data_IF_954661303928
#
_entry.id   IF_954661303928
#
_cell.length_a   1.000
_cell.length_b   1.000
_cell.length_c   1.000
_cell.angle_alpha   90.00
_cell.angle_beta   90.00
_cell.angle_gamma   90.00
#
_symmetry.space_group_name_H-M   'P 1'
#
loop_
_entity.id
_entity.type
_entity.pdbx_description
1 polymer ?
#
# COMPACT_ATOMS: atom_id res chain seq x y z
N UNK A 1 -63.19 -62.82 -34.81
CA UNK A 1 -62.20 -62.84 -34.81
C UNK A 1 -61.35 -61.39 -34.20
N UNK A 2 -60.64 -61.29 -33.37
CA UNK A 2 -60.50 -59.93 -32.73
C UNK A 2 -58.82 -60.00 -33.04
N UNK A 3 -58.20 -59.81 -33.35
CA UNK A 3 -56.38 -59.30 -33.28
C UNK A 3 -56.14 -58.27 -32.65
N UNK A 4 -55.38 -58.36 -31.55
CA UNK A 4 -54.81 -57.90 -30.19
C UNK A 4 -53.73 -57.11 -30.75
N UNK A 5 -53.40 -55.88 -30.89
CA UNK A 5 -52.24 -55.51 -31.59
C UNK A 5 -51.64 -54.91 -29.88
N UNK A 6 -50.14 -55.01 -29.47
CA UNK A 6 -49.47 -55.00 -28.64
C UNK A 6 -48.22 -54.07 -28.91
N UNK A 7 -48.62 -52.29 -28.38
CA UNK A 7 -47.48 -51.87 -28.40
C UNK A 7 -46.61 -51.61 -27.34
N UNK A 8 -45.20 -51.83 -27.88
CA UNK A 8 -43.66 -52.06 -27.04
C UNK A 8 -43.77 -50.71 -27.13
N UNK A 9 -43.31 -49.97 -25.75
CA UNK A 9 -43.11 -48.93 -25.40
C UNK A 9 -41.53 -48.73 -24.78
N UNK A 10 -40.47 -48.77 -25.95
CA UNK A 10 -39.50 -48.28 -25.87
C UNK A 10 -38.73 -46.89 -24.67
N UNK A 11 -38.61 -47.35 -23.48
CA UNK A 11 -38.28 -46.25 -22.37
C UNK A 11 -36.40 -45.59 -22.88
N UNK A 12 -36.40 -44.63 -23.30
CA UNK A 12 -34.80 -44.42 -23.30
C UNK A 12 -34.53 -43.51 -21.95
N UNK A 13 -33.91 -43.71 -21.35
CA UNK A 13 -33.04 -44.33 -20.35
C UNK A 13 -32.08 -42.96 -20.61
N UNK A 14 -32.22 -41.79 -20.14
CA UNK A 14 -31.07 -40.42 -20.38
C UNK A 14 -30.54 -40.76 -18.99
N UNK A 15 -29.14 -41.03 -19.63
CA UNK A 15 -27.91 -41.32 -18.88
C UNK A 15 -27.39 -40.15 -18.58
N UNK A 16 -27.63 -39.24 -17.52
CA UNK A 16 -26.56 -38.00 -17.12
C UNK A 16 -25.66 -38.23 -17.03
N UNK A 17 -24.73 -37.75 -18.38
CA UNK A 17 -23.25 -38.20 -18.00
C UNK A 17 -22.75 -36.99 -17.09
N UNK A 18 -22.56 -36.73 -15.32
CA UNK A 18 -21.83 -36.01 -14.59
C UNK A 18 -20.62 -36.18 -14.77
N UNK A 19 -20.24 -35.38 -15.76
CA UNK A 19 -18.79 -35.44 -16.03
C UNK A 19 -18.10 -34.63 -14.53
N UNK A 20 -16.61 -34.77 -14.37
CA UNK A 20 -16.02 -34.53 -13.44
C UNK A 20 -16.05 -33.53 -12.64
N UNK A 21 -16.69 -32.65 -12.08
CA UNK A 21 -16.57 -31.72 -11.30
C UNK A 21 -15.17 -31.52 -10.77
N UNK A 22 -14.08 -30.82 -12.17
CA UNK A 22 -12.81 -30.76 -11.32
C UNK A 22 -12.32 -29.73 -9.66
N UNK A 23 -12.41 -30.56 -8.85
CA UNK A 23 -11.99 -30.37 -7.53
C UNK A 23 -11.43 -29.03 -8.09
N UNK A 24 -11.91 -28.31 -7.19
CA UNK A 24 -10.82 -26.85 -7.08
C UNK A 24 -9.81 -27.35 -6.12
N UNK A 25 -8.24 -26.97 -6.73
CA UNK A 25 -7.10 -27.61 -5.71
C UNK A 25 -6.51 -26.33 -6.13
N UNK A 26 -5.56 -26.37 -4.96
CA UNK A 26 -4.22 -25.80 -4.45
C UNK A 26 -3.21 -26.18 -5.63
N UNK A 27 -2.39 -25.28 -6.65
CA UNK A 27 -2.02 -25.79 -7.60
C UNK A 27 -0.18 -26.05 -6.79
N UNK A 28 0.53 -26.93 -7.18
CA UNK A 28 1.58 -27.64 -6.66
C UNK A 28 1.80 -28.11 -5.32
N UNK A 29 0.68 -27.81 -4.88
CA UNK A 29 0.23 -28.68 -3.54
C UNK A 29 1.01 -27.68 -2.11
N UNK A 30 0.62 -26.57 -2.93
CA UNK A 30 1.44 -25.41 -1.73
C UNK A 30 1.22 -24.01 -2.23
N UNK A 31 1.04 -23.38 -1.20
CA UNK A 31 0.70 -21.74 -1.59
C UNK A 31 1.78 -21.11 -1.38
N UNK A 32 2.04 -20.26 -2.71
CA UNK A 32 3.56 -19.23 -1.84
C UNK A 32 3.85 -17.89 -2.58
N UNK A 33 3.81 -17.42 -1.26
CA UNK A 33 3.88 -16.09 -1.42
C UNK A 33 4.88 -15.67 -1.48
N UNK A 34 5.35 -14.59 -2.43
CA UNK A 34 6.87 -13.61 -2.93
C UNK A 34 6.54 -12.57 -1.99
N UNK A 35 7.35 -12.10 -1.12
CA UNK A 35 7.89 -11.17 -0.30
C UNK A 35 8.85 -9.88 -1.48
N UNK A 36 8.19 -8.90 -2.45
CA UNK A 36 9.44 -8.09 -3.57
C UNK A 36 9.45 -6.86 -2.61
N UNK A 37 10.90 -6.64 -1.85
CA UNK A 37 10.77 -5.46 -1.45
C UNK A 37 12.33 -4.81 -1.29
N UNK A 38 12.18 -3.29 -1.00
CA UNK A 38 13.36 -2.76 -0.97
C UNK A 38 14.13 -3.18 0.96
N UNK A 39 15.12 -4.30 1.17
CA UNK A 39 15.99 -4.91 1.62
C UNK A 39 17.09 -3.73 2.12
N UNK A 40 17.71 -2.80 1.29
CA UNK A 40 19.16 -2.46 1.17
C UNK A 40 18.83 -1.05 1.21
N UNK A 41 18.19 -0.28 0.81
CA UNK A 41 18.18 1.04 0.51
C UNK A 41 16.77 1.40 1.14
N UNK A 42 16.33 2.62 0.16
CA UNK A 42 16.14 4.26 0.85
C UNK A 42 14.66 4.03 1.30
N UNK A 43 14.12 2.78 1.60
CA UNK A 43 12.57 2.15 2.17
C UNK A 43 13.03 1.03 2.99
N UNK A 44 14.27 0.81 3.05
CA UNK A 44 14.14 -0.70 3.85
C UNK A 44 13.85 -0.43 5.67
N UNK A 45 13.64 0.63 6.36
CA UNK A 45 12.89 0.57 7.20
C UNK A 45 11.66 0.65 7.48
N UNK A 46 10.90 1.27 6.07
CA UNK A 46 9.37 1.60 6.47
C UNK A 46 9.04 0.10 5.87
N UNK A 47 9.98 -0.78 5.14
CA UNK A 47 9.24 -1.87 4.26
C UNK A 47 10.10 -3.34 4.44
N UNK A 48 11.38 -3.50 4.06
CA UNK A 48 12.71 -4.44 4.24
C UNK A 48 12.24 -5.72 5.03
N UNK A 49 13.08 -5.86 5.55
CA UNK A 49 12.68 -7.04 6.61
C UNK A 49 11.40 -7.13 7.64
N UNK A 50 10.84 -6.24 8.21
CA UNK A 50 9.52 -5.28 8.44
C UNK A 50 8.69 -6.11 7.60
N UNK A 51 8.81 -5.92 6.43
CA UNK A 51 7.78 -6.26 5.75
C UNK A 51 7.62 -7.90 5.47
N UNK A 52 8.75 -8.80 5.37
CA UNK A 52 8.98 -10.02 5.58
C UNK A 52 8.10 -10.67 6.92
N UNK A 53 8.26 -9.80 8.32
CA UNK A 53 8.02 -10.26 9.12
C UNK A 53 6.64 -10.24 9.52
N UNK A 54 6.04 -9.62 8.58
CA UNK A 54 5.03 -8.99 8.23
C UNK A 54 3.79 -10.40 8.43
N UNK A 55 4.37 -10.68 6.62
CA UNK A 55 3.88 -12.00 6.02
C UNK A 55 3.98 -13.14 6.49
N UNK A 56 5.17 -13.43 7.60
CA UNK A 56 5.24 -14.30 8.05
C UNK A 56 4.48 -14.60 9.26
N UNK A 57 4.38 -13.83 10.05
CA UNK A 57 3.67 -13.71 11.16
C UNK A 57 1.90 -13.77 10.77
N UNK A 58 1.58 -13.19 9.94
CA UNK A 58 0.36 -13.65 9.11
C UNK A 58 -0.08 -15.27 8.82
N UNK A 59 1.15 -15.72 8.20
CA UNK A 59 1.03 -16.99 7.78
C UNK A 59 1.23 -18.13 8.91
N UNK A 60 2.14 -17.77 9.80
CA UNK A 60 2.08 -18.65 10.96
C UNK A 60 0.58 -18.37 11.92
N UNK A 61 -0.07 -17.14 12.15
CA UNK A 61 -0.62 -16.81 12.76
C UNK A 61 -2.56 -17.51 12.18
N UNK A 62 -2.13 -17.80 11.00
CA UNK A 62 -3.36 -18.73 10.42
C UNK A 62 -3.10 -20.22 10.37
N UNK A 63 -1.97 -20.35 10.60
CA UNK A 63 -1.61 -21.89 11.12
C UNK A 63 -0.59 -22.43 10.30
N UNK A 64 -0.24 -21.56 9.31
CA UNK A 64 0.73 -22.35 8.47
C UNK A 64 0.75 -22.90 7.30
N UNK A 65 -0.63 -23.29 7.16
CA UNK A 65 -1.45 -24.28 5.85
C UNK A 65 -3.06 -23.47 5.79
N UNK A 66 -3.10 -23.98 4.10
CA UNK A 66 -4.42 -23.76 3.85
C UNK A 66 -4.77 -24.76 3.16
N UNK A 67 -6.23 -25.00 3.32
CA UNK A 67 -6.62 -26.34 3.12
C UNK A 67 -6.11 -27.71 3.22
N UNK A 68 -4.88 -27.24 4.13
CA UNK A 68 -4.27 -28.67 4.45
C UNK A 68 -3.00 -28.89 3.21
N UNK A 69 -2.36 -27.88 2.77
CA UNK A 69 -1.57 -27.26 1.95
C UNK A 69 -0.45 -26.54 2.49
N UNK A 70 0.95 -26.27 2.58
CA UNK A 70 1.70 -25.55 3.64
C UNK A 70 1.64 -24.09 2.85
N UNK A 71 1.71 -23.14 3.36
CA UNK A 71 2.12 -21.46 3.06
C UNK A 71 3.23 -21.40 3.29
N UNK A 72 4.05 -21.19 1.80
CA UNK A 72 5.45 -20.92 1.75
C UNK A 72 5.80 -19.50 1.30
N UNK A 73 6.93 -19.12 1.94
CA UNK A 73 6.80 -17.09 2.04
C UNK A 73 8.54 -17.04 1.44
N UNK A 74 8.83 -16.80 0.23
CA UNK A 74 9.95 -16.59 -0.45
C UNK A 74 9.75 -14.95 -0.09
N UNK A 75 11.11 -14.44 0.08
CA UNK A 75 11.44 -12.54 -0.16
C UNK A 75 12.95 -12.70 -1.07
N UNK A 76 12.17 -11.31 -1.35
CA UNK A 76 13.94 -10.54 -2.80
C UNK A 76 14.23 -9.52 -2.32
N UNK A 77 15.08 -8.57 -2.81
CA UNK A 77 14.98 -7.02 -2.60
C UNK A 77 15.50 -6.95 -4.09
N UNK A 78 14.81 -5.94 -4.56
CA UNK A 78 14.83 -5.33 -5.64
C UNK A 78 15.69 -3.54 -5.88
N UNK A 79 16.30 -3.39 -4.57
CA UNK A 79 16.94 -2.11 -4.55
C UNK A 79 16.61 -1.07 -5.01
N UNK A 80 15.39 -1.20 -5.26
CA UNK A 80 14.43 -0.10 -5.97
C UNK A 80 14.49 0.53 -7.59
N UNK A 81 15.17 -0.78 -8.18
CA UNK A 81 15.29 -1.05 -9.31
C UNK A 81 14.33 -1.90 -10.20
N UNK A 82 13.74 -0.71 -11.17
CA UNK A 82 12.55 -1.95 -12.11
C UNK A 82 12.93 -3.13 -12.74
N UNK A 83 13.99 -3.03 -13.00
CA UNK A 83 14.88 -4.13 -13.72
C UNK A 83 14.89 -5.42 -13.16
N UNK A 84 15.49 -5.04 -11.95
CA UNK A 84 16.07 -5.90 -11.34
C UNK A 84 14.48 -6.75 -10.29
N UNK A 85 13.55 -5.73 -10.01
CA UNK A 85 12.33 -6.33 -9.41
C UNK A 85 11.32 -6.95 -10.66
N UNK A 86 11.23 -6.88 -11.96
CA UNK A 86 10.94 -7.37 -13.30
C UNK A 86 11.29 -9.00 -13.40
N UNK A 87 12.85 -8.76 -12.83
CA UNK A 87 13.51 -10.36 -13.20
C UNK A 87 13.17 -11.37 -12.31
N UNK A 88 13.37 -10.67 -11.11
CA UNK A 88 12.98 -11.72 -9.61
C UNK A 88 11.43 -11.76 -10.07
N UNK A 89 10.46 -11.05 -10.56
CA UNK A 89 9.55 -11.88 -10.65
C UNK A 89 8.82 -12.04 -11.56
N UNK A 90 9.59 -12.32 -12.50
CA UNK A 90 9.34 -13.01 -13.85
C UNK A 90 9.73 -14.59 -13.50
N UNK A 91 10.30 -14.78 -12.81
CA UNK A 91 11.42 -16.04 -12.16
C UNK A 91 10.80 -16.64 -11.49
N UNK A 92 9.92 -15.58 -10.43
CA UNK A 92 8.98 -16.76 -9.66
C UNK A 92 8.46 -17.04 -10.28
N UNK A 93 7.26 -16.12 -10.90
CA UNK A 93 6.09 -16.64 -11.86
C UNK A 93 6.29 -18.50 -12.55
N UNK A 94 7.30 -17.91 -13.05
CA UNK A 94 7.92 -18.89 -14.66
C UNK A 94 8.27 -19.87 -13.98
N UNK A 95 9.45 -19.76 -13.34
CA UNK A 95 10.29 -20.94 -12.25
C UNK A 95 9.51 -21.52 -11.29
N UNK A 96 10.06 -20.12 -10.21
CA UNK A 96 9.32 -20.95 -8.75
C UNK A 96 7.92 -21.01 -8.36
N UNK A 97 7.04 -20.59 -9.05
CA UNK A 97 5.66 -21.03 -9.01
C UNK A 97 5.27 -20.02 -8.41
N UNK A 98 5.74 -19.01 -7.66
CA UNK A 98 4.89 -18.25 -6.97
C UNK A 98 3.51 -17.68 -7.54
N UNK A 99 2.63 -17.39 -6.42
CA UNK A 99 1.09 -17.63 -6.43
C UNK A 99 0.68 -16.18 -6.65
N UNK A 100 1.74 -15.03 -5.48
CA UNK A 100 1.59 -13.56 -5.54
C UNK A 100 2.48 -13.34 -5.21
N UNK A 101 2.61 -12.18 -5.10
CA UNK A 101 3.80 -11.08 -4.87
C UNK A 101 3.34 -9.94 -3.66
N UNK A 102 3.71 -9.35 -2.84
CA UNK A 102 3.61 -8.51 -1.96
C UNK A 102 4.36 -7.76 -1.98
N UNK A 103 3.91 -6.52 -1.38
CA UNK A 103 4.71 -5.36 -0.85
C UNK A 103 4.93 -4.29 -1.73
N UNK A 104 5.77 -4.50 -2.81
CA UNK A 104 6.92 -3.91 -4.04
C UNK A 104 6.64 -2.24 -3.71
N UNK A 105 7.61 -2.34 -2.73
CA UNK A 105 7.87 -0.46 -2.79
C UNK A 105 8.55 0.13 -3.82
N UNK A 106 8.45 1.75 -4.27
CA UNK A 106 9.21 2.11 -4.99
C UNK A 106 8.23 1.83 -6.07
N UNK A 107 7.12 2.85 -6.47
CA UNK A 107 6.08 3.08 -7.65
C UNK A 107 6.66 2.47 -9.16
N UNK A 108 7.69 2.94 -9.68
CA UNK A 108 8.51 2.46 -10.74
C UNK A 108 8.79 1.16 -11.00
N UNK A 109 8.74 0.74 -9.24
CA UNK A 109 8.66 -1.24 -9.65
C UNK A 109 7.44 -1.60 -9.86
N UNK A 110 6.90 -1.07 -8.52
CA UNK A 110 5.42 -1.49 -8.64
C UNK A 110 4.65 -1.62 -9.85
N UNK A 111 4.37 -0.72 -10.35
CA UNK A 111 3.69 0.08 -12.06
C UNK A 111 3.78 -1.69 -12.95
N UNK A 112 5.38 -1.88 -13.33
CA UNK A 112 5.31 -2.79 -14.37
C UNK A 112 5.43 -4.65 -13.62
N UNK A 113 5.18 -4.50 -12.40
CA UNK A 113 5.30 -5.50 -11.68
C UNK A 113 3.92 -6.05 -11.68
N UNK A 114 2.61 -4.79 -11.59
CA UNK A 114 1.46 -5.03 -11.55
C UNK A 114 1.00 -5.89 -13.11
N UNK A 115 2.23 -4.80 -14.25
CA UNK A 115 1.70 -5.50 -15.73
C UNK A 115 2.11 -6.92 -15.43
N UNK A 116 3.13 -7.03 -15.38
CA UNK A 116 3.66 -8.67 -15.22
C UNK A 116 2.71 -9.52 -14.49
N UNK A 117 2.27 -9.56 -13.58
CA UNK A 117 1.16 -9.85 -12.93
C UNK A 117 -0.07 -10.53 -13.64
N UNK A 118 -0.45 -9.04 -14.02
CA UNK A 118 -1.59 -9.54 -15.22
C UNK A 118 -1.26 -10.29 -16.28
N UNK A 119 -0.19 -10.18 -16.63
CA UNK A 119 0.20 -11.15 -18.11
C UNK A 119 0.34 -12.65 -17.58
N UNK A 120 0.89 -13.05 -16.62
CA UNK A 120 0.55 -14.11 -16.17
C UNK A 120 -0.17 -14.65 -15.06
N UNK A 121 -1.37 -14.00 -15.36
CA UNK A 121 -2.83 -14.34 -14.37
C UNK A 121 -2.41 -14.72 -12.91
N UNK A 122 -1.50 -14.09 -12.42
CA UNK A 122 -1.16 -14.12 -10.87
C UNK A 122 -1.51 -12.99 -9.73
N UNK A 123 -1.38 -13.14 -9.02
CA UNK A 123 -1.98 -11.67 -7.54
C UNK A 123 -0.44 -11.02 -7.41
N UNK A 124 -1.43 -9.74 -7.88
CA UNK A 124 0.17 -8.64 -6.63
C UNK A 124 -0.92 -8.19 -5.38
N UNK A 125 -0.76 -8.12 -4.32
CA UNK A 125 -1.44 -7.16 -3.21
C UNK A 125 0.16 -6.17 -2.63
N UNK A 126 -0.03 -4.74 -3.11
CA UNK A 126 0.91 -3.91 -3.23
C UNK A 126 0.32 -3.17 -2.02
N UNK A 127 1.57 -3.10 -1.18
CA UNK A 127 0.96 -2.38 -0.18
C UNK A 127 2.06 -0.92 0.13
N UNK A 128 3.23 -1.23 -0.40
CA UNK A 128 4.52 -0.20 -0.35
C UNK A 128 4.35 0.77 -1.36
N UNK A 129 4.16 0.32 -2.34
CA UNK A 129 4.54 1.58 -4.10
C UNK A 129 2.97 2.38 -3.82
N UNK A 130 3.56 3.58 -3.38
CA UNK A 130 1.80 4.28 -3.38
C UNK A 130 1.43 5.46 -4.45
N UNK A 131 1.85 5.52 -6.21
CA UNK A 131 1.37 5.74 -6.80
C UNK A 131 -0.22 5.61 -7.09
N UNK A 132 -0.94 7.00 -6.95
CA UNK A 132 -2.67 6.65 -7.34
C UNK A 132 -2.66 6.05 -8.78
N UNK A 133 -1.66 6.03 -9.73
CA UNK A 133 -1.53 5.13 -10.98
C UNK A 133 -1.84 3.96 -11.16
N UNK A 134 -1.59 3.26 -9.78
CA UNK A 134 -1.70 1.78 -9.79
C UNK A 134 -3.46 1.63 -9.83
N UNK A 135 -4.45 1.90 -9.41
CA UNK A 135 -5.28 2.08 -9.14
C UNK A 135 -6.02 3.01 -9.76
N UNK A 136 -5.40 3.86 -11.06
CA UNK A 136 -5.99 4.17 -11.99
C UNK A 136 -5.71 4.03 -13.65
N UNK A 137 -4.87 4.75 -14.06
CA UNK A 137 -4.80 4.32 -16.00
C UNK A 137 -3.95 3.24 -15.65
N UNK A 138 -3.09 2.49 -14.63
CA UNK A 138 -2.76 1.37 -14.83
C UNK A 138 -3.37 0.11 -14.08
N UNK A 139 -4.49 0.32 -13.47
CA UNK A 139 -5.50 -0.31 -12.62
C UNK A 139 -5.50 -2.10 -13.76
N UNK A 140 -5.21 -3.24 -12.58
CA UNK A 140 -5.02 -4.63 -13.15
C UNK A 140 -6.11 -5.03 -12.64
N UNK A 141 -6.91 -6.13 -12.82
CA UNK A 141 -8.01 -7.58 -12.21
C UNK A 141 -7.34 -7.95 -11.54
N UNK A 142 -5.84 -7.57 -11.85
CA UNK A 142 -5.08 -8.76 -11.08
C UNK A 142 -4.11 -8.43 -9.68
N UNK A 143 -4.43 -7.15 -9.63
CA UNK A 143 -3.83 -6.09 -8.08
C UNK A 143 -4.68 -5.47 -7.43
N UNK A 144 -4.23 -5.46 -5.72
CA UNK A 144 -4.82 -4.88 -5.21
C UNK A 144 -4.02 -3.84 -4.44
N UNK A 145 -4.69 -2.67 -4.25
CA UNK A 145 -3.47 -1.47 -3.44
C UNK A 145 -3.74 -1.39 -2.10
N UNK A 146 -3.37 -1.68 -1.15
CA UNK A 146 -3.77 -1.83 0.23
C UNK A 146 -3.70 -0.66 0.77
N UNK A 147 -3.02 -0.30 1.40
CA UNK A 147 -2.41 0.66 2.53
C UNK A 147 -2.88 1.89 2.21
N UNK A 148 -1.87 2.80 1.10
CA UNK A 148 -1.92 4.20 0.98
C UNK A 148 -1.61 4.40 -0.76
N UNK A 149 -2.23 6.02 -1.30
CA UNK A 149 -1.69 6.04 -2.27
C UNK A 149 -1.45 7.89 -2.03
N UNK A 150 -0.85 8.31 -2.94
CA UNK A 150 -0.34 9.70 -3.59
C UNK A 150 -1.53 10.61 -3.75
N UNK A 151 -3.19 10.03 -3.54
CA UNK A 151 -4.00 10.43 -3.48
C UNK A 151 -4.64 11.15 -2.33
N UNK A 152 -4.36 10.14 -1.58
CA UNK A 152 -5.02 9.94 0.23
C UNK A 152 -3.98 10.55 0.93
N UNK A 153 -3.05 10.80 0.64
CA UNK A 153 -2.08 11.22 1.56
C UNK A 153 -2.32 12.53 1.77
N UNK A 154 -1.78 13.34 0.27
CA UNK A 154 -2.26 15.39 0.28
C UNK A 154 -4.09 15.62 0.63
N UNK A 155 -4.62 14.43 0.27
CA UNK A 155 -6.04 14.89 0.44
C UNK A 155 -6.66 14.75 1.91
N UNK A 156 -5.90 13.91 2.84
CA UNK A 156 -6.30 14.14 4.13
C UNK A 156 -5.25 15.39 4.90
N UNK A 157 -4.05 15.55 4.41
CA UNK A 157 -3.40 16.34 5.45
C UNK A 157 -3.34 17.72 4.67
N UNK A 158 -3.16 17.96 3.42
CA UNK A 158 -2.91 18.99 2.59
C UNK A 158 -4.14 20.37 2.54
N UNK A 159 -5.40 19.32 2.38
CA UNK A 159 -6.66 20.08 2.42
C UNK A 159 -7.10 20.93 3.42
N UNK A 160 -6.64 20.69 5.08
CA UNK A 160 -6.36 21.05 6.13
C UNK A 160 -5.44 22.64 6.48
N UNK A 161 -4.16 22.10 6.04
CA UNK A 161 -3.60 23.06 5.87
C UNK A 161 -3.85 24.47 5.01
N UNK A 162 -4.04 24.02 3.39
CA UNK A 162 -4.72 25.53 3.03
C UNK A 162 -5.99 25.78 3.37
N UNK A 163 -7.28 25.20 4.06
CA UNK A 163 -8.14 25.86 5.18
C UNK A 163 -7.69 27.07 6.14
N UNK A 164 -6.52 26.65 6.38
CA UNK A 164 -6.03 27.02 7.89
C UNK A 164 -5.46 28.37 7.19
N UNK A 165 -5.44 28.79 5.62
CA UNK A 165 -4.77 30.02 5.35
C UNK A 165 -2.87 29.06 4.98
N UNK A 166 -2.56 28.36 4.99
CA UNK A 166 -1.08 27.90 4.55
C UNK A 166 -1.51 27.50 2.79
N UNK A 167 -1.58 28.42 2.16
CA UNK A 167 -2.18 28.47 0.75
C UNK A 167 -1.50 29.01 -0.31
N UNK A 168 -0.01 28.69 -0.25
CA UNK A 168 1.22 28.89 -1.11
C UNK A 168 2.06 27.55 -0.66
N UNK A 169 2.06 27.11 -1.85
CA UNK A 169 2.80 25.68 -1.92
C UNK A 169 4.38 25.92 -2.54
N UNK A 170 5.35 25.30 -2.62
CA UNK A 170 6.49 24.93 -3.53
C UNK A 170 7.02 23.23 -3.26
N UNK A 171 6.98 22.33 -4.66
CA UNK A 171 7.11 21.43 -4.14
C UNK A 171 8.48 20.96 -4.23
N UNK A 172 9.30 19.85 -3.36
CA UNK A 172 10.63 19.63 -3.82
C UNK A 172 10.48 18.01 -3.80
N UNK A 173 10.73 17.49 -5.13
CA UNK A 173 9.68 16.16 -5.79
C UNK A 173 11.34 15.68 -6.23
N UNK A 174 11.03 13.68 -5.73
CA UNK A 174 11.38 12.93 -6.11
C UNK A 174 11.72 12.41 -7.64
N UNK A 175 12.20 12.64 -8.49
CA UNK A 175 12.21 12.21 -10.15
C UNK A 175 11.92 10.79 -10.56
N UNK A 176 11.04 10.42 -10.33
CA UNK A 176 10.33 9.14 -10.29
C UNK A 176 8.56 8.76 -10.02
N UNK A 177 8.12 7.97 -10.42
CA UNK A 177 6.75 7.91 -10.62
C UNK A 177 6.34 8.01 -9.17
N UNK A 178 6.90 7.48 -8.33
CA UNK A 178 5.81 7.91 -7.08
C UNK A 178 5.84 9.75 -6.65
N UNK A 179 7.04 10.10 -7.01
CA UNK A 179 6.87 11.86 -6.75
C UNK A 179 6.52 12.63 -7.45
N UNK A 180 6.70 12.61 -8.61
CA UNK A 180 5.80 13.11 -9.81
C UNK A 180 4.05 12.47 -9.51
N UNK A 181 3.87 11.39 -9.16
CA UNK A 181 2.56 10.99 -8.64
C UNK A 181 1.94 12.20 -7.43
N UNK A 182 2.63 12.12 -6.46
CA UNK A 182 2.03 12.72 -5.37
C UNK A 182 2.38 14.11 -5.45
N UNK A 183 3.40 14.62 -6.20
CA UNK A 183 3.33 16.09 -6.73
C UNK A 183 2.28 16.30 -7.45
N UNK A 184 1.68 15.58 -8.33
CA UNK A 184 0.42 15.86 -8.47
C UNK A 184 -0.50 15.92 -8.27
N UNK A 185 -1.09 14.96 -7.57
CA UNK A 185 -2.34 14.44 -6.80
C UNK A 185 -2.28 15.88 -5.43
N UNK A 186 -1.27 15.95 -4.59
CA UNK A 186 -1.13 17.16 -4.07
C UNK A 186 -1.67 18.78 -4.59
N UNK A 187 -0.59 19.04 -5.50
CA UNK A 187 -0.91 19.91 -6.36
C UNK A 187 -2.68 20.48 -6.40
N UNK A 188 -3.20 19.25 -7.40
CA UNK A 188 -4.31 19.25 -7.40
C UNK A 188 -5.33 19.66 -5.83
N UNK A 189 -4.88 18.94 -5.15
CA UNK A 189 -5.69 19.51 -3.52
C UNK A 189 -5.75 20.53 -3.44
N UNK A 190 -4.48 21.20 -3.55
CA UNK A 190 -3.58 22.74 -3.32
C UNK A 190 -5.21 23.53 -3.96
N UNK A 191 -5.20 23.36 -5.54
CA UNK A 191 -5.52 24.39 -6.35
C UNK A 191 -6.95 24.00 -6.23
N UNK A 192 -7.92 23.04 -5.83
CA UNK A 192 -8.66 22.96 -5.65
C UNK A 192 -9.79 23.09 -4.03
N UNK A 193 -8.94 23.34 -3.42
CA UNK A 193 -9.55 24.19 -2.59
C UNK A 193 -8.90 25.70 -2.28
N UNK A 194 -8.53 26.34 -3.35
CA UNK A 194 -8.10 27.50 -3.47
C UNK A 194 -6.80 28.17 -2.85
N UNK A 195 -5.77 26.92 -2.90
CA UNK A 195 -4.47 27.76 -2.81
C UNK A 195 -3.63 27.73 -4.54
N UNK A 196 -2.42 28.11 -3.79
CA UNK A 196 -1.74 28.21 -5.31
C UNK A 196 -0.24 27.15 -5.01
N UNK A 197 -0.07 26.91 -6.01
CA UNK A 197 1.49 26.36 -6.51
C UNK A 197 2.25 27.28 -7.24
N UNK A 198 3.72 27.37 -5.88
CA UNK A 198 4.12 28.82 -7.26
C UNK A 198 5.20 27.90 -7.46
N UNK A 199 5.36 26.73 -7.31
CA UNK A 199 6.42 26.23 -8.12
C UNK A 199 7.26 24.81 -8.05
N UNK A 200 8.03 23.82 -8.71
CA UNK A 200 8.08 22.69 -8.21
C UNK A 200 10.09 23.11 -8.28
N UNK A 201 10.56 21.65 -8.15
CA UNK A 201 12.20 21.50 -7.95
C UNK A 201 12.21 20.03 -7.91
N UNK A 202 13.16 19.39 -9.13
CA UNK A 202 12.90 17.97 -8.89
C UNK A 202 14.49 17.30 -8.70
N UNK A 203 14.70 16.45 -7.80
CA UNK A 203 16.05 15.61 -7.32
C UNK A 203 15.79 14.28 -7.84
N UNK A 204 17.00 13.86 -7.69
CA UNK A 204 17.52 12.51 -7.86
C UNK A 204 16.94 11.34 -7.01
N UNK A 205 16.02 10.22 -6.99
CA UNK A 205 16.29 9.43 -5.98
C UNK A 205 17.64 9.40 -5.10
N UNK A 206 17.38 8.76 -4.08
CA UNK A 206 18.52 8.87 -3.15
C UNK A 206 19.48 10.00 -3.29
N UNK A 207 19.10 11.11 -3.28
CA UNK A 207 20.08 12.43 -2.86
C UNK A 207 20.13 12.79 -1.39
N UNK A 208 21.66 13.09 -0.94
CA UNK A 208 22.12 13.11 -0.10
C UNK A 208 22.65 14.55 0.18
N UNK A 209 22.31 15.41 -0.60
CA UNK A 209 22.67 16.92 -0.39
C UNK A 209 21.38 17.63 -1.36
N UNK A 210 20.50 18.27 -0.58
CA UNK A 210 19.48 19.01 -0.99
C UNK A 210 19.84 20.75 -0.78
N UNK A 211 20.60 21.30 -0.87
CA UNK A 211 21.22 22.67 -0.88
C UNK A 211 20.60 23.14 -1.29
N UNK A 212 20.78 22.95 -2.44
CA UNK A 212 20.31 23.11 -4.12
C UNK A 212 19.06 23.70 -4.00
N UNK A 213 18.59 22.40 -4.22
CA UNK A 213 16.65 22.11 -3.90
C UNK A 213 16.23 23.38 -3.04
N UNK A 214 16.55 22.98 -1.63
CA UNK A 214 15.70 23.73 -0.50
C UNK A 214 15.98 25.42 -0.93
N UNK A 215 17.16 25.89 -1.39
CA UNK A 215 17.38 27.34 -1.63
C UNK A 215 16.55 27.78 -2.60
N UNK A 216 16.29 26.96 -3.43
CA UNK A 216 14.79 27.69 -4.82
C UNK A 216 13.77 27.03 -4.11
N UNK A 217 13.48 26.19 -2.95
CA UNK A 217 12.42 26.45 -2.45
C UNK A 217 11.98 27.52 -1.56
N UNK A 218 12.85 27.74 -0.51
CA UNK A 218 13.21 28.89 -0.09
C UNK A 218 12.84 29.95 -0.65
N UNK A 219 13.35 30.47 -1.60
CA UNK A 219 13.70 31.62 -2.65
C UNK A 219 12.18 32.23 -2.75
N UNK A 220 11.21 30.79 -3.54
CA UNK A 220 9.83 31.01 -3.65
C UNK A 220 9.12 31.44 -2.63
N UNK A 221 9.17 31.99 -1.58
CA UNK A 221 8.23 32.25 -0.46
C UNK A 221 7.00 31.96 -0.20
N UNK A 222 7.17 30.45 -0.69
CA UNK A 222 5.84 29.81 -0.62
C UNK A 222 5.68 29.95 0.72
N UNK A 223 4.49 29.58 1.31
CA UNK A 223 4.11 29.28 3.01
C UNK A 223 4.55 28.01 3.26
N UNK A 224 4.17 27.03 2.12
CA UNK A 224 4.54 25.74 2.58
C UNK A 224 5.45 25.16 1.56
N UNK A 225 6.65 24.61 2.09
CA UNK A 225 7.70 24.05 1.41
C UNK A 225 7.18 22.10 1.32
N UNK A 226 6.37 21.27 0.29
CA UNK A 226 5.82 20.46 0.25
C UNK A 226 6.57 19.42 -0.52
N UNK A 227 7.17 18.17 0.94
CA UNK A 227 8.12 17.12 0.46
C UNK A 227 7.65 15.98 -0.20
N UNK A 228 7.63 16.14 -1.40
CA UNK A 228 7.04 15.33 -2.53
C UNK A 228 8.14 14.16 -2.78
N UNK A 229 8.36 13.53 -1.57
CA UNK A 229 9.28 12.11 -1.39
C UNK A 229 9.27 11.43 -0.37
N UNK A 230 9.86 10.38 0.12
CA UNK A 230 9.65 9.71 1.06
C UNK A 230 11.21 8.81 1.79
N UNK A 231 11.12 8.53 2.97
CA UNK A 231 12.48 7.70 3.56
C UNK A 231 13.26 8.47 4.01
N UNK A 232 14.44 8.11 3.33
CA UNK A 232 15.72 8.32 3.66
C UNK A 232 16.00 10.10 2.61
N UNK A 233 15.27 10.37 1.75
CA UNK A 233 15.53 11.32 0.93
C UNK A 233 14.47 12.62 1.47
N UNK A 234 13.51 12.30 2.33
CA UNK A 234 12.53 13.20 3.44
C UNK A 234 12.96 13.77 4.50
N UNK A 235 13.66 12.44 5.28
CA UNK A 235 14.56 12.93 6.47
C UNK A 235 16.08 13.50 5.97
N UNK A 236 16.34 13.70 5.06
CA UNK A 236 17.62 14.16 5.08
C UNK A 236 17.31 15.67 4.30
N UNK A 237 16.30 16.50 3.71
CA UNK A 237 15.83 17.14 3.59
C UNK A 237 15.71 17.65 4.60
N UNK A 238 14.43 17.44 5.56
CA UNK A 238 13.70 17.95 7.02
C UNK A 238 14.99 18.10 7.98
N UNK A 239 16.26 17.81 7.62
CA UNK A 239 17.24 18.05 8.77
C UNK A 239 17.86 19.09 7.89
N UNK A 240 18.39 19.11 6.17
CA UNK A 240 19.06 19.88 6.55
C UNK A 240 17.80 21.21 6.17
N UNK A 241 16.88 21.22 6.23
CA UNK A 241 15.94 22.42 6.19
C UNK A 241 15.93 23.16 7.19
N UNK A 242 16.49 22.53 8.62
CA UNK A 242 16.45 22.78 9.96
C UNK A 242 17.78 23.29 10.11
N UNK A 243 18.95 23.05 9.36
CA UNK A 243 19.87 23.31 9.36
C UNK A 243 20.35 24.80 8.58
N UNK A 244 19.39 25.28 7.52
CA UNK A 244 19.24 26.22 6.35
C UNK A 244 18.44 27.17 7.21
N UNK A 245 17.85 27.01 8.44
CA UNK A 245 17.03 27.74 9.21
C UNK A 245 15.48 28.20 8.45
N UNK A 246 15.13 27.30 7.07
CA UNK A 246 14.17 27.59 6.93
C UNK A 246 13.08 27.49 7.29
N UNK A 247 12.78 27.23 8.24
CA UNK A 247 11.54 26.99 9.44
C UNK A 247 12.00 27.71 10.74
N UNK A 248 10.77 29.15 11.04
CA UNK A 248 9.45 28.69 11.03
C UNK A 248 8.92 29.44 9.85
N UNK A 249 9.88 30.27 9.26
CA UNK A 249 9.81 31.31 8.14
C UNK A 249 8.82 30.87 6.86
N UNK A 250 9.03 29.51 6.85
CA UNK A 250 8.06 28.18 5.66
C UNK A 250 7.58 27.01 6.59
N UNK A 251 6.76 26.77 6.46
CA UNK A 251 6.34 25.19 7.00
C UNK A 251 6.72 24.29 6.24
N UNK A 252 7.17 22.94 6.43
CA UNK A 252 7.49 21.92 5.73
C UNK A 252 6.28 21.31 5.77
N UNK A 253 6.20 20.80 5.02
CA UNK A 253 5.41 19.04 5.24
C UNK A 253 5.73 17.94 4.46
N UNK A 254 6.03 16.92 5.20
CA UNK A 254 6.49 16.09 4.29
C UNK A 254 5.00 14.90 4.25
N UNK A 255 4.80 14.74 2.94
CA UNK A 255 4.01 14.45 2.26
C UNK A 255 3.59 12.90 2.28
N UNK A 256 4.45 11.92 2.53
CA UNK A 256 4.70 10.43 3.16
C UNK A 256 5.80 10.26 4.19
N UNK A 257 5.66 10.27 5.58
CA UNK A 257 6.51 10.21 6.22
C UNK A 257 6.01 8.90 7.27
N UNK A 258 6.69 8.37 7.53
CA UNK A 258 6.72 7.04 8.21
C UNK A 258 6.96 6.75 9.79
N UNK A 259 6.54 6.53 11.04
CA UNK A 259 6.87 6.15 12.41
C UNK A 259 8.34 6.27 12.09
N UNK A 260 9.08 5.40 11.66
CA UNK A 260 10.37 5.26 11.69
C UNK A 260 11.27 5.90 11.67
N UNK A 261 10.77 7.30 10.37
CA UNK A 261 11.54 8.09 9.66
C UNK A 261 11.40 9.02 10.94
N UNK A 262 10.15 9.36 11.42
CA UNK A 262 10.06 10.30 12.56
C UNK A 262 10.64 9.89 14.17
N UNK A 263 11.01 8.72 14.24
CA UNK A 263 11.71 7.93 15.28
C UNK A 263 13.28 8.00 15.07
N UNK A 264 13.75 7.96 13.85
CA UNK A 264 14.93 8.44 13.59
C UNK A 264 15.43 9.97 13.73
N UNK A 265 14.65 11.12 13.14
CA UNK A 265 15.00 12.12 13.14
C UNK A 265 14.60 13.33 14.73
N UNK A 266 14.05 12.02 15.44
CA UNK A 266 13.76 12.53 17.02
C UNK A 266 12.77 13.25 16.58
N UNK A 267 11.87 13.34 17.77
CA UNK A 267 10.90 14.08 18.17
C UNK A 267 10.50 15.08 18.25
N UNK A 268 11.78 15.78 18.74
CA UNK A 268 12.38 17.36 18.61
C UNK A 268 12.60 18.27 17.55
N UNK A 269 13.12 17.70 16.31
CA UNK A 269 12.97 17.74 15.22
C UNK A 269 11.70 17.68 14.45
N UNK A 270 10.98 16.51 14.87
CA UNK A 270 9.87 16.55 13.69
C UNK A 270 8.72 16.68 14.68
N UNK A 271 8.41 17.43 15.91
CA UNK A 271 7.58 17.64 16.84
C UNK A 271 6.48 19.28 15.97
N UNK A 272 4.90 18.56 16.07
CA UNK A 272 3.98 19.55 15.25
C UNK A 272 3.76 19.29 13.83
N UNK A 273 4.83 18.29 13.49
CA UNK A 273 4.48 17.86 11.98
C UNK A 273 3.18 17.25 11.62
N UNK A 274 2.35 17.33 10.20
CA UNK A 274 1.23 16.84 9.88
C UNK A 274 1.80 15.20 9.65
N UNK A 275 1.01 14.46 9.59
CA UNK A 275 1.69 13.00 9.29
C UNK A 275 0.13 12.67 8.62
N UNK A 276 0.07 12.05 7.73
CA UNK A 276 -1.29 11.20 7.10
C UNK A 276 -0.74 10.12 7.21
N UNK A 277 -1.86 8.96 7.92
CA UNK A 277 -1.15 7.46 8.07
C UNK A 277 -2.45 6.96 7.89
N UNK A 278 -2.07 5.23 7.87
CA UNK A 278 -3.13 4.37 7.75
C UNK A 278 -3.43 3.39 9.44
N UNK A 279 -2.35 3.72 9.54
CA UNK A 279 -2.25 2.67 10.80
C UNK A 279 -0.80 3.71 12.28
N UNK A 280 -1.21 3.37 13.51
CA UNK A 280 -0.37 3.86 14.49
C UNK A 280 -0.55 2.75 15.85
N UNK A 281 0.28 2.34 16.00
CA UNK A 281 0.65 1.49 16.67
C UNK A 281 -0.25 1.32 18.36
N UNK A 282 -0.61 2.55 18.34
CA UNK A 282 -1.49 3.00 19.98
C UNK A 282 -2.55 3.63 19.74
N UNK A 283 -3.34 3.12 18.92
CA UNK A 283 -4.49 3.33 18.63
C UNK A 283 -5.60 3.07 19.33
N UNK A 284 -5.64 1.12 19.51
CA UNK A 284 -6.22 0.12 20.42
C UNK A 284 -5.65 -0.79 20.97
N UNK A 285 -6.73 -1.29 21.88
CA UNK A 285 -5.45 -2.99 22.30
C UNK A 285 -5.47 -3.68 20.92
N UNK A 286 -6.13 -3.67 19.81
CA UNK A 286 -5.55 -4.73 18.76
C UNK A 286 -4.49 -4.46 17.96
N UNK A 287 -4.10 -2.43 17.84
CA UNK A 287 -3.01 -2.49 17.14
C UNK A 287 -1.76 -2.45 18.55
N UNK A 288 -2.22 -2.10 19.61
CA UNK A 288 -1.02 -2.83 20.52
C UNK A 288 -0.49 -3.76 20.70
N UNK A 289 -1.59 -4.82 20.51
CA UNK A 289 -1.45 -6.60 20.96
C UNK A 289 -0.71 -6.53 19.05
N UNK A 290 -0.68 -6.19 18.59
CA UNK A 290 -0.33 -6.81 17.11
C UNK A 290 1.11 -6.29 17.08
N UNK A 291 1.44 -4.85 17.21
CA UNK A 291 2.48 -4.01 17.40
C UNK A 291 3.88 -4.75 18.76
N UNK A 292 3.36 -4.99 19.99
CA UNK A 292 4.00 -5.97 20.94
C UNK A 292 4.47 -7.24 20.04
N UNK A 293 3.75 -7.49 19.41
CA UNK A 293 4.46 -8.94 19.08
C UNK A 293 5.20 -8.64 17.76
N UNK A 294 5.10 -7.93 16.78
CA UNK A 294 5.88 -7.39 15.81
C UNK A 294 7.20 -6.69 16.33
N UNK A 295 7.07 -5.91 17.18
CA UNK A 295 8.55 -5.43 17.54
C UNK A 295 9.20 -6.21 18.61
N UNK A 296 8.64 -7.13 19.00
CA UNK A 296 9.62 -8.42 19.84
C UNK A 296 10.23 -8.94 18.70
N UNK A 297 10.02 -9.13 17.26
CA UNK A 297 10.55 -9.66 16.10
C UNK A 297 11.48 -9.24 15.53
N UNK A 298 11.18 -7.52 15.40
CA UNK A 298 11.90 -6.76 14.64
C UNK A 298 12.35 -5.95 15.02
N UNK A 299 12.44 -5.58 16.08
CA UNK A 299 13.57 -4.47 16.97
C UNK A 299 12.76 -2.07 17.01
N UNK A 300 11.36 -2.62 16.25
CA UNK A 300 10.79 -1.17 15.97
C UNK A 300 9.20 -1.10 15.76
N UNK A 301 8.65 -0.39 16.01
CA UNK A 301 6.94 -0.35 15.98
C UNK A 301 6.62 -0.51 14.06
N UNK A 302 5.53 -0.92 13.98
CA UNK A 302 5.24 -1.29 12.70
C UNK A 302 4.82 0.27 11.98
N UNK A 303 5.17 0.17 10.65
CA UNK A 303 4.42 1.36 9.59
C UNK A 303 3.33 0.58 9.07
N UNK A 304 2.38 1.33 8.77
CA UNK A 304 1.51 1.07 7.81
C UNK A 304 1.81 0.24 7.03
N UNK A 305 2.46 0.13 6.56
CA UNK A 305 2.75 -0.81 5.06
C UNK A 305 2.98 -2.29 5.55
N UNK A 306 3.87 -2.44 6.65
CA UNK A 306 4.09 -3.61 7.64
C UNK A 306 2.82 -4.07 8.04
N UNK A 307 1.83 -3.18 8.62
CA UNK A 307 0.74 -3.91 9.47
C UNK A 307 -0.33 -4.44 8.60
N UNK A 308 -0.45 -3.18 6.85
CA UNK A 308 -0.96 -3.74 5.90
C UNK A 308 -0.98 -4.84 5.51
N UNK A 309 0.14 -5.13 5.22
CA UNK A 309 0.90 -6.45 4.74
C UNK A 309 0.28 -7.72 5.65
N UNK A 310 0.61 -7.51 6.86
CA UNK A 310 -0.16 -8.37 7.75
C UNK A 310 -2.04 -8.72 7.26
N UNK A 311 -2.53 -7.99 7.01
CA UNK A 311 -3.88 -7.92 7.17
C UNK A 311 -4.00 -8.17 5.43
N UNK A 312 -3.44 -7.95 4.75
CA UNK A 312 -3.72 -8.38 3.47
C UNK A 312 -3.23 -9.94 3.35
N UNK A 313 -2.15 -10.12 3.96
CA UNK A 313 -2.08 -11.79 3.70
C UNK A 313 -3.29 -13.00 4.38
N UNK A 314 -3.61 -12.07 5.97
CA UNK A 314 -4.70 -12.79 6.37
C UNK A 314 -6.16 -13.12 5.51
N UNK A 315 -6.24 -11.81 4.69
CA UNK A 315 -7.48 -11.63 3.69
C UNK A 315 -7.24 -12.73 2.64
N UNK A 316 -5.87 -12.83 1.93
CA UNK A 316 -5.69 -13.30 1.04
C UNK A 316 -5.49 -15.09 1.51
N UNK A 317 -5.23 -15.85 2.34
CA UNK A 317 -5.47 -16.88 3.30
C UNK A 317 -6.68 -17.16 3.26
N UNK A 318 -7.62 -16.02 3.89
CA UNK A 318 -9.03 -16.54 4.09
C UNK A 318 -9.97 -17.02 2.27
N UNK A 319 -8.96 -15.70 1.50
CA UNK A 319 -9.80 -15.91 0.58
C UNK A 319 -9.58 -17.20 -0.41
N UNK A 320 -8.28 -17.82 -0.24
CA UNK A 320 -7.92 -19.18 -0.92
C UNK A 320 -8.48 -20.65 -0.18
N UNK A 321 -8.84 -20.01 1.38
CA UNK A 321 -9.71 -21.10 1.99
C UNK A 321 -11.29 -21.33 1.77
N UNK A 322 -11.95 -20.06 1.37
CA UNK A 322 -13.10 -19.89 0.82
C UNK A 322 -13.49 -20.67 -0.56
N UNK A 323 -12.29 -20.04 -1.13
CA UNK A 323 -12.20 -20.94 -2.57
C UNK A 323 -12.02 -22.06 -3.11
N UNK A 324 -11.60 -22.74 -1.89
CA UNK A 324 -10.31 -24.26 -2.28
C UNK A 324 -9.61 -24.28 -3.36
N UNK A 325 -9.02 -22.75 -3.85
CA UNK A 325 -8.31 -22.84 -5.14
C UNK A 325 -7.46 -21.20 -4.88
N UNK A 326 -6.25 -21.87 -5.34
CA UNK A 326 -5.09 -20.41 -5.63
C UNK A 326 -5.31 -19.97 -7.00
N UNK A 327 -6.37 -20.32 -7.76
CA UNK A 327 -6.44 -19.68 -9.23
C UNK A 327 -6.78 -18.04 -8.88
N UNK A 328 -5.90 -17.44 -9.55
CA UNK A 328 -6.19 -16.15 -9.30
C UNK A 328 -7.11 -15.36 -9.68
N UNK A 329 -8.06 -15.55 -10.11
CA UNK A 329 -9.33 -14.88 -10.60
C UNK A 329 -10.44 -14.61 -9.25
N UNK A 330 -10.28 -16.38 -9.49
CA UNK A 330 -11.57 -16.71 -8.30
C UNK A 330 -11.02 -15.82 -6.87
N UNK A 331 -9.52 -16.29 -6.54
CA UNK A 331 -9.23 -15.78 -5.19
C UNK A 331 -9.46 -14.14 -5.33
N UNK A 332 -9.40 -13.80 -6.42
CA UNK A 332 -9.89 -12.04 -6.45
C UNK A 332 -10.77 -11.84 -6.08
N UNK A 333 -11.96 -12.56 -7.03
CA UNK A 333 -13.16 -12.49 -6.79
C UNK A 333 -13.80 -12.97 -5.41
N UNK A 334 -13.45 -13.67 -4.49
CA UNK A 334 -13.32 -13.70 -3.49
C UNK A 334 -12.89 -12.75 -2.50
N UNK A 335 -11.87 -12.15 -2.96
CA UNK A 335 -10.91 -11.21 -1.80
C UNK A 335 -12.16 -9.96 -1.88
N UNK A 336 -12.74 -9.51 -3.32
CA UNK A 336 -13.55 -8.53 -3.10
C UNK A 336 -15.12 -8.66 -2.69
N UNK A 337 -15.17 -9.59 -2.79
CA UNK A 337 -16.60 -10.16 -2.09
C UNK A 337 -16.72 -10.13 -0.51
N UNK A 338 -15.45 -9.92 0.01
CA UNK A 338 -15.12 -10.26 1.45
C UNK A 338 -14.71 -8.66 1.97
N UNK A 339 -15.49 -8.31 3.08
CA UNK A 339 -15.56 -7.21 3.79
C UNK A 339 -14.03 -7.91 4.42
N UNK A 340 -13.32 -6.60 4.56
CA UNK A 340 -12.06 -6.39 5.67
C UNK A 340 -12.35 -5.84 7.31
N UNK A 341 -12.03 -6.97 8.02
CA UNK A 341 -12.72 -6.52 9.59
C UNK A 341 -11.40 -6.95 10.31
N UNK A 342 -10.50 -6.22 10.75
CA UNK A 342 -9.21 -6.90 11.13
C UNK A 342 -8.88 -5.35 12.30
N UNK A 343 -7.66 -5.37 13.13
CA UNK A 343 -7.11 -4.64 13.60
C UNK A 343 -6.85 -3.33 12.44
N UNK A 344 -6.29 -3.55 11.42
CA UNK A 344 -5.93 -2.67 10.29
C UNK A 344 -6.89 -1.71 9.77
N UNK A 345 -8.38 -2.32 9.62
CA UNK A 345 -9.27 -1.63 8.83
C UNK A 345 -10.49 -2.41 9.56
N UNK A 346 -11.67 -1.40 9.65
CA UNK A 346 -13.09 -1.93 10.03
C UNK A 346 -13.99 -1.23 8.63
N UNK A 347 -14.58 -2.72 8.44
CA UNK A 347 -15.66 -2.66 7.16
C UNK A 347 -14.88 -2.26 5.89
N UNK A 348 -13.41 -2.43 5.56
CA UNK A 348 -12.61 -2.05 4.45
C UNK A 348 -13.14 -2.76 3.46
N UNK A 349 -12.88 -2.88 2.15
CA UNK A 349 -13.31 -3.63 0.88
C UNK A 349 -12.57 -3.09 -0.31
N UNK A 350 -12.48 -4.10 -1.20
CA UNK A 350 -11.67 -3.79 -2.47
C UNK A 350 -12.42 -3.56 -3.83
N UNK A 351 -12.39 -2.10 -4.32
CA UNK A 351 -13.02 -1.79 -5.09
C UNK A 351 -12.85 -2.60 -6.74
N UNK A 352 -13.39 -2.38 -7.59
CA UNK A 352 -13.13 -2.60 -8.96
C UNK A 352 -11.86 -2.40 -9.95
N UNK A 353 -11.28 -1.55 -9.58
CA UNK A 353 -10.02 -0.55 -9.85
C UNK A 353 -8.75 -0.99 -9.47
N UNK A 354 -9.05 -2.07 -7.74
CA UNK A 354 -8.13 -3.09 -6.93
C UNK A 354 -8.05 -2.09 -5.74
N UNK A 355 -8.51 -0.70 -5.57
CA UNK A 355 -8.19 0.24 -4.44
C UNK A 355 -9.10 -0.42 -2.79
N UNK A 356 -8.15 -0.89 -2.26
CA UNK A 356 -8.82 -1.02 -0.61
C UNK A 356 -8.42 -0.08 0.26
N UNK A 357 -10.53 0.10 -0.13
CA UNK A 357 -10.82 1.42 0.67
C UNK A 357 -11.19 1.21 2.25
N UNK A 358 -10.64 2.06 3.18
CA UNK A 358 -10.56 2.14 4.27
C UNK A 358 -10.10 3.46 5.17
N UNK A 359 -10.46 3.93 6.36
CA UNK A 359 -9.88 4.98 6.88
C UNK A 359 -8.57 5.51 7.35
N UNK A 360 -8.30 6.79 6.77
CA UNK A 360 -7.29 7.31 6.92
C UNK A 360 -6.93 8.05 8.07
N UNK A 361 -5.82 8.17 8.50
CA UNK A 361 -5.76 9.46 9.47
C UNK A 361 -4.87 10.49 9.98
N UNK A 362 -5.14 11.47 10.02
CA UNK A 362 -4.65 12.70 10.12
C UNK A 362 -3.68 12.86 11.70
N UNK A 363 -2.45 12.68 11.24
CA UNK A 363 -1.92 13.03 13.44
C UNK A 363 -1.38 14.12 12.84
N UNK A 364 -0.18 14.18 14.37
CA UNK A 364 0.37 15.33 14.69
C UNK A 364 1.65 15.26 15.49
N UNK A 365 3.14 15.40 14.91
CA UNK A 365 3.87 14.90 15.74
C UNK A 365 3.90 15.52 17.44
N UNK A 366 4.00 14.12 18.58
CA UNK A 366 3.68 14.96 19.62
C UNK A 366 5.05 16.08 19.79
N UNK A 367 5.07 16.97 20.87
CA UNK A 367 5.77 17.35 21.32
C UNK A 367 6.49 16.64 22.65
N UNK A 368 7.92 16.31 22.99
CA UNK A 368 8.96 15.96 23.54
C UNK A 368 7.99 15.63 25.24
N UNK A 369 7.57 16.76 25.76
CA UNK A 369 6.73 16.71 27.10
C UNK A 369 5.54 15.63 26.53
N UNK A 370 5.11 15.35 25.63
CA UNK A 370 3.76 14.88 25.47
C UNK A 370 3.91 13.14 25.37
N UNK A 371 4.90 13.05 25.12
CA UNK A 371 5.40 11.39 24.77
C UNK A 371 5.34 11.24 26.26
N UNK A 372 5.26 10.02 26.06
CA UNK A 372 5.48 8.54 27.36
C UNK A 372 6.17 7.42 27.32
N UNK A 373 6.96 7.91 26.13
CA UNK A 373 8.09 6.61 25.48
C UNK A 373 8.65 6.67 24.12
N UNK A 374 9.37 5.64 24.12
CA UNK A 374 10.48 6.08 22.13
C UNK A 374 9.69 6.03 21.44
N UNK A 375 8.52 5.10 21.26
CA UNK A 375 7.61 5.20 20.51
C UNK A 375 6.57 5.40 19.98
N UNK A 376 5.85 6.36 21.48
CA UNK A 376 4.92 7.40 21.86
C UNK A 376 4.82 9.01 20.77
N UNK A 377 4.69 8.87 19.51
CA UNK A 377 5.32 9.91 18.62
C UNK A 377 4.02 10.82 18.17
N UNK A 378 2.88 10.28 17.90
CA UNK A 378 1.84 10.79 17.25
C UNK A 378 0.35 10.62 18.62
N UNK A 379 -0.11 12.29 18.01
CA UNK A 379 -1.48 12.13 18.22
C UNK A 379 -2.25 12.51 17.88
N UNK A 380 -3.43 11.70 17.35
CA UNK A 380 -4.73 11.22 16.20
C UNK A 380 -5.27 12.94 16.72
N UNK A 381 -5.70 13.34 15.56
CA UNK A 381 -5.79 14.63 14.64
C UNK A 381 -7.33 14.49 14.53
N UNK A 382 -7.28 13.75 13.15
CA UNK A 382 -8.66 13.19 12.41
C UNK A 382 -8.78 12.06 11.97
N UNK A 383 -9.68 11.11 12.37
CA UNK A 383 -10.66 9.93 11.14
C UNK A 383 -11.07 10.77 9.92
N UNK A 384 -10.57 10.23 8.27
CA UNK A 384 -11.20 10.57 7.63
C UNK A 384 -11.83 9.01 6.69
N UNK A 385 -13.03 9.08 6.33
CA UNK A 385 -13.66 7.95 6.27
C UNK A 385 -12.99 8.01 4.58
N UNK A 386 -12.53 6.62 4.79
CA UNK A 386 -12.30 5.65 3.19
C UNK A 386 -12.73 6.56 1.96
N UNK A 387 -13.61 6.82 2.06
CA UNK A 387 -14.63 6.99 0.74
C UNK A 387 -14.71 8.49 0.66
N UNK A 388 -13.74 9.03 1.29
CA UNK A 388 -13.24 10.47 1.68
C UNK A 388 -11.99 10.66 1.26
N UNK A 389 -11.33 9.97 2.01
CA UNK A 389 -9.88 9.96 1.87
C UNK A 389 -9.50 9.10 0.15
N UNK A 390 -9.66 8.26 -0.42
CA UNK A 390 -9.39 7.82 -1.32
C UNK A 390 -10.05 8.13 -2.39
N UNK A 391 -9.68 8.27 -3.54
CA UNK A 391 -9.98 9.09 -4.94
C UNK A 391 -11.06 8.45 -5.39
N UNK A 392 -12.58 9.30 -5.50
CA UNK A 392 -13.92 8.82 -6.28
C UNK A 392 -13.69 7.79 -7.79
N UNK A 393 -14.11 6.72 -7.40
CA UNK A 393 -14.08 5.60 -8.61
C UNK A 393 -13.94 5.44 -9.87
N UNK A 394 -14.75 7.16 -10.24
CA UNK A 394 -14.35 7.50 -11.29
C UNK A 394 -13.82 8.65 -12.14
N UNK A 395 -12.63 9.27 -10.81
CA UNK A 395 -12.01 9.84 -11.22
C UNK A 395 -10.71 9.27 -11.21
N UNK A 396 -10.44 7.94 -11.52
CA UNK A 396 -9.29 7.24 -11.56
C UNK A 396 -8.59 6.99 -13.29
N UNK A 397 -9.50 7.02 -13.93
CA UNK A 397 -9.12 6.43 -15.59
C UNK A 397 -8.94 5.40 -15.65
N UNK A 398 -9.34 4.27 -14.42
CA UNK A 398 -9.14 2.65 -14.68
C UNK A 398 -10.36 2.15 -15.50
N UNK A 399 -9.60 2.13 -16.65
CA UNK A 399 -10.23 1.02 -17.77
C UNK A 399 -11.14 -0.33 -17.27
N UNK A 400 -11.10 -0.69 -16.16
CA UNK A 400 -12.20 -1.53 -15.44
C UNK A 400 -12.95 -0.83 -15.25
N UNK A 401 -13.24 0.09 -15.10
CA UNK A 401 -14.81 1.26 -14.03
C UNK A 401 -15.50 1.78 -15.28
N UNK A 402 -15.05 1.85 -16.44
CA UNK A 402 -15.39 2.04 -17.96
C UNK A 402 -16.69 1.32 -18.75
N UNK A 403 -16.58 -0.12 -17.80
CA UNK A 403 -17.55 -1.54 -18.42
C UNK A 403 -18.59 -1.60 -18.17
#
# INVERSE_FOLDING_TARGET
MKRLAAALTAGFALAAVIGPANAQTISDDVVKIGVLTDMSSLYADATGKGSVAAVQMAVSDYGGNVKGKPVEVVYADHQNKPDVGVAIARNWYDNEKVDAIFDVPTSSVALPISALTREKNKININSGGGSSDITGKACSPNTVHWTYDTYALPHVAGKAMVKRGDDTWFFVTADYAFGQALERDAANVVKENGGKVLGEVRHPLNTSDFSSFLLQAQASKAKVIALANAGGDTTNALKQAAEFGITPAQKMIALLMEITDVHSLGIRATQGLMVTDAFYWDMNDETRAFSKRFYAKVGHMPTMIQAGLYSATMHYLKAIEATGTDEAQKVMAQMRATPINDFFAKNGHIRIDGRMVHDMYLFQVKKPEESKGEWDLYKLIATVPGDEAFRPLDKGDCPLVKG
#
